data_IF_340347280172
#
_entry.id   IF_340347280172
#
_cell.length_a   1.000
_cell.length_b   1.000
_cell.length_c   1.000
_cell.angle_alpha   90.00
_cell.angle_beta   90.00
_cell.angle_gamma   90.00
#
_symmetry.space_group_name_H-M   'P 1'
#
loop_
_entity.id
_entity.type
_entity.pdbx_description
1 polymer ?
#
# COMPACT_ATOMS: atom_id res chain seq x y z
N UNK A 1 -9.16 12.91 -3.57
CA UNK A 1 -9.68 11.46 -3.60
C UNK A 1 -9.48 10.93 -2.59
N UNK A 2 -10.61 9.95 -2.24
CA UNK A 2 -10.12 8.96 -0.91
C UNK A 2 -10.29 7.89 -1.68
N UNK A 3 -9.19 6.96 -1.56
CA UNK A 3 -9.58 5.93 -2.12
C UNK A 3 -8.28 4.52 -0.65
N UNK A 4 -8.31 3.27 -1.05
CA UNK A 4 -7.41 2.26 -0.25
C UNK A 4 -6.25 2.15 -1.23
N UNK A 5 -5.21 1.71 -0.56
CA UNK A 5 -3.96 2.06 -1.36
C UNK A 5 -3.48 1.53 -2.67
N UNK A 6 -4.00 0.29 -2.69
CA UNK A 6 -4.37 -0.49 -4.39
C UNK A 6 -4.93 0.61 -4.86
N UNK A 7 -6.07 1.34 -4.80
CA UNK A 7 -6.40 1.98 -6.00
C UNK A 7 -6.17 3.49 -6.02
N UNK A 8 -5.65 3.78 -5.46
CA UNK A 8 -5.20 5.04 -5.02
C UNK A 8 -3.65 4.99 -6.02
N UNK A 9 -2.93 3.87 -5.72
CA UNK A 9 -1.28 3.55 -6.79
C UNK A 9 -1.64 3.16 -8.34
N UNK A 10 -3.27 2.43 -8.30
CA UNK A 10 -3.46 2.07 -9.26
C UNK A 10 -3.86 3.55 -10.29
N UNK A 11 -4.40 4.69 -9.61
CA UNK A 11 -4.89 5.64 -10.46
C UNK A 11 -3.90 6.79 -10.82
N UNK A 12 -3.01 6.77 -9.90
CA UNK A 12 -1.85 7.87 -9.95
C UNK A 12 -0.59 7.26 -11.24
N UNK A 13 -0.74 5.68 -11.36
CA UNK A 13 -0.05 5.55 -12.37
C UNK A 13 -0.77 5.48 -13.80
N UNK A 14 -1.74 5.06 -13.81
CA UNK A 14 -2.85 5.34 -14.61
C UNK A 14 -2.91 6.87 -15.36
N UNK A 15 -3.20 7.86 -14.57
CA UNK A 15 -3.39 9.45 -14.98
C UNK A 15 -1.81 9.77 -15.12
N UNK A 16 -0.81 9.49 -14.80
CA UNK A 16 0.75 10.09 -14.84
C UNK A 16 1.19 9.36 -16.12
N UNK A 17 1.32 8.08 -16.60
CA UNK A 17 1.74 7.06 -17.66
C UNK A 17 0.35 7.64 -18.81
N UNK A 18 -1.19 7.61 -19.27
CA UNK A 18 -1.83 7.36 -20.08
C UNK A 18 -1.31 7.77 -21.72
N UNK A 19 -0.29 8.88 -21.73
CA UNK A 19 -0.04 9.64 -22.99
C UNK A 19 1.37 8.72 -23.13
N UNK A 20 1.96 7.76 -22.15
CA UNK A 20 3.30 7.24 -22.96
C UNK A 20 2.93 5.60 -23.06
N UNK A 21 1.59 5.64 -23.21
CA UNK A 21 1.51 3.55 -23.17
C UNK A 21 1.32 2.68 -21.86
N UNK A 22 1.99 3.51 -20.94
CA UNK A 22 1.10 3.08 -19.32
C UNK A 22 3.05 3.10 -18.43
N UNK A 23 4.08 3.14 -19.27
CA UNK A 23 5.15 2.55 -18.64
C UNK A 23 5.88 3.50 -18.23
N UNK A 24 5.43 4.91 -18.33
CA UNK A 24 6.42 5.81 -17.87
C UNK A 24 5.51 7.27 -17.61
N UNK A 25 6.11 7.60 -16.29
CA UNK A 25 5.06 8.97 -16.06
C UNK A 25 5.36 9.98 -16.45
N UNK A 26 4.60 10.55 -17.78
CA UNK A 26 4.84 11.80 -18.07
C UNK A 26 4.24 12.99 -17.54
N UNK A 27 2.83 13.02 -17.28
CA UNK A 27 2.33 14.19 -16.51
C UNK A 27 1.95 14.02 -15.19
N UNK A 28 1.38 14.77 -14.53
CA UNK A 28 1.26 15.11 -13.03
C UNK A 28 2.62 15.62 -11.98
N UNK A 29 2.20 15.18 -10.87
CA UNK A 29 2.63 15.78 -9.50
C UNK A 29 3.49 14.57 -8.99
N UNK A 30 3.50 13.54 -9.66
CA UNK A 30 3.16 12.12 -8.89
C UNK A 30 2.75 11.47 -7.60
N UNK A 31 2.98 10.94 -6.78
CA UNK A 31 2.33 10.39 -5.75
C UNK A 31 2.25 11.47 -4.52
N UNK A 32 2.88 12.41 -4.76
CA UNK A 32 3.01 13.79 -3.78
C UNK A 32 3.45 13.61 -2.28
N UNK A 33 3.71 14.62 -1.36
CA UNK A 33 4.50 14.42 -0.02
C UNK A 33 3.64 13.23 0.45
N UNK A 34 4.11 12.03 1.22
CA UNK A 34 3.67 11.27 2.51
C UNK A 34 3.71 12.03 3.81
N UNK A 35 2.29 12.13 4.28
CA UNK A 35 2.07 12.77 5.89
C UNK A 35 1.03 11.94 6.50
N UNK A 36 1.41 11.45 7.45
CA UNK A 36 0.89 11.01 8.60
C UNK A 36 1.17 11.61 10.13
N UNK A 37 0.09 10.81 10.83
CA UNK A 37 -0.16 11.17 12.29
C UNK A 37 1.61 10.82 12.64
N UNK A 38 1.73 11.95 13.61
CA UNK A 38 3.05 11.73 14.70
C UNK A 38 4.62 12.08 13.45
N UNK A 39 4.29 12.19 11.84
CA UNK A 39 5.69 12.32 10.98
C UNK A 39 6.02 14.20 11.48
N UNK A 40 7.38 14.19 12.04
CA UNK A 40 8.15 15.69 11.78
C UNK A 40 8.91 15.92 10.43
N UNK A 41 8.78 14.82 9.68
CA UNK A 41 9.73 15.60 7.98
C UNK A 41 8.33 15.39 7.11
N UNK A 42 8.83 15.78 5.62
CA UNK A 42 7.72 15.72 4.80
C UNK A 42 8.67 14.43 3.74
N UNK A 43 7.75 13.62 3.52
CA UNK A 43 9.05 12.15 2.70
C UNK A 43 8.45 11.90 1.45
N UNK A 44 8.94 12.60 0.18
CA UNK A 44 8.27 12.63 -0.82
C UNK A 44 9.22 11.34 -2.21
N UNK A 45 7.98 10.46 -2.38
CA UNK A 45 9.06 9.08 -2.72
C UNK A 45 8.66 9.37 -4.93
N UNK A 46 10.03 9.47 -5.16
CA UNK A 46 9.79 9.28 -6.81
C UNK A 46 10.40 8.00 -7.27
N UNK A 47 9.02 7.54 -8.28
CA UNK A 47 9.48 6.55 -8.79
C UNK A 47 10.20 6.31 -9.91
N UNK A 48 11.51 5.47 -9.95
CA UNK A 48 12.30 5.59 -11.50
C UNK A 48 11.48 5.71 -12.79
N UNK A 49 10.40 5.19 -13.03
CA UNK A 49 9.50 5.23 -13.82
C UNK A 49 8.81 7.07 -13.72
N UNK A 50 9.43 8.10 -13.15
CA UNK A 50 8.97 8.97 -13.87
C UNK A 50 9.82 9.75 -14.36
N UNK A 51 9.00 10.53 -15.78
CA UNK A 51 10.03 11.63 -16.21
C UNK A 51 10.55 12.59 -15.55
N UNK A 52 11.03 13.40 -16.38
CA UNK A 52 11.74 14.94 -16.01
C UNK A 52 10.55 15.94 -15.52
N UNK A 53 9.58 16.05 -16.16
CA UNK A 53 8.44 16.85 -15.88
C UNK A 53 7.67 16.66 -14.34
N UNK A 54 7.34 15.07 -14.23
CA UNK A 54 6.84 14.65 -13.24
C UNK A 54 7.55 15.21 -12.01
N UNK A 55 8.81 14.51 -12.11
CA UNK A 55 10.08 14.67 -11.01
C UNK A 55 10.15 16.01 -10.53
N UNK A 56 10.33 16.88 -11.53
CA UNK A 56 10.48 18.39 -11.23
C UNK A 56 8.93 18.73 -10.57
N UNK A 57 7.95 18.97 -11.15
CA UNK A 57 6.54 19.09 -10.49
C UNK A 57 6.38 18.57 -8.83
N UNK A 58 6.52 16.88 -8.89
CA UNK A 58 6.99 16.12 -7.58
C UNK A 58 7.86 16.92 -6.70
N UNK A 59 9.08 17.70 -6.36
CA UNK A 59 9.78 18.42 -5.92
C UNK A 59 8.70 19.45 -5.63
N UNK A 60 8.33 20.31 -6.49
CA UNK A 60 8.32 21.61 -6.46
C UNK A 60 6.71 21.68 -5.58
N UNK A 61 5.77 20.18 -5.05
CA UNK A 61 4.66 20.45 -4.16
C UNK A 61 5.36 19.58 -3.31
N UNK A 62 6.32 19.00 -3.18
CA UNK A 62 7.11 18.62 -1.56
C UNK A 62 7.48 20.01 -1.28
N UNK A 63 8.24 20.96 -2.01
CA UNK A 63 8.34 22.24 -1.53
C UNK A 63 7.10 23.39 -0.91
N UNK A 64 6.13 23.43 -1.72
CA UNK A 64 5.27 23.99 -1.09
C UNK A 64 4.34 23.59 -0.09
N UNK A 65 4.33 22.10 0.38
CA UNK A 65 4.13 21.53 1.64
C UNK A 65 4.92 22.00 2.59
N UNK A 66 6.48 22.28 2.60
CA UNK A 66 7.41 22.66 3.47
C UNK A 66 7.15 24.32 3.56
N UNK A 67 6.78 25.19 2.68
CA UNK A 67 6.46 26.31 2.70
C UNK A 67 5.27 26.57 3.73
N UNK A 68 4.60 25.64 3.36
CA UNK A 68 3.34 25.53 4.21
C UNK A 68 3.12 24.49 5.24
N UNK A 69 3.79 24.54 6.19
CA UNK A 69 4.25 24.02 7.28
C UNK A 69 3.41 22.84 7.85
N UNK A 70 3.25 22.37 6.17
CA UNK A 70 2.39 20.50 6.18
C UNK A 70 2.42 19.60 7.81
N UNK A 71 3.48 19.64 8.34
CA UNK A 71 3.48 18.74 9.16
C UNK A 71 2.82 19.13 10.45
N UNK A 72 2.94 20.53 10.63
CA UNK A 72 2.28 20.91 11.88
C UNK A 72 0.95 20.94 11.67
N UNK A 73 0.20 21.46 10.40
CA UNK A 73 -1.30 21.86 9.83
C UNK A 73 -1.99 19.98 10.29
N UNK A 74 -1.12 19.37 9.77
CA UNK A 74 -1.36 17.74 9.82
C UNK A 74 -1.62 17.31 11.39
N UNK A 75 -0.63 17.76 12.07
CA UNK A 75 -0.44 17.27 13.55
C UNK A 75 -1.92 18.19 14.36
N UNK A 76 -2.41 19.01 14.08
CA UNK A 76 -3.20 19.86 14.50
C UNK A 76 -4.35 19.35 14.09
N UNK A 77 -4.80 19.04 12.77
CA UNK A 77 -5.98 17.90 12.39
C UNK A 77 -6.06 17.17 12.61
N UNK A 78 -4.88 16.24 12.91
CA UNK A 78 -4.99 14.68 14.10
C UNK A 78 -5.45 14.75 15.79
N UNK A 79 -5.11 16.07 15.80
CA UNK A 79 -5.48 16.33 17.39
C UNK A 79 -7.38 16.89 17.16
N UNK A 80 -7.34 17.57 16.49
CA UNK A 80 -9.00 17.74 16.27
C UNK A 80 -9.61 16.17 15.92
N UNK A 81 -9.51 15.39 15.31
CA UNK A 81 -9.99 14.48 14.88
C UNK A 81 -9.69 13.68 15.86
N UNK A 82 -8.88 13.50 16.61
CA UNK A 82 -8.86 12.84 17.97
C UNK A 82 -9.72 13.33 19.02
N UNK A 83 -9.93 13.98 19.53
CA UNK A 83 -11.17 14.68 19.75
C UNK A 83 -12.73 14.71 19.62
N UNK A 84 -12.59 14.68 18.21
CA UNK A 84 -14.04 14.64 17.99
C UNK A 84 -13.93 12.77 17.81
N UNK A 85 -13.60 11.78 18.40
CA UNK A 85 -13.56 10.48 19.02
C UNK A 85 -12.90 9.90 17.34
N UNK A 86 -12.13 10.29 16.69
CA UNK A 86 -11.59 9.16 15.52
C UNK A 86 -11.04 8.16 16.06
N UNK A 87 -9.94 7.97 17.42
CA UNK A 87 -9.83 6.82 18.17
C UNK A 87 -10.68 5.88 18.17
N UNK A 88 -12.02 5.87 18.60
CA UNK A 88 -13.22 5.28 18.85
C UNK A 88 -13.78 4.46 17.56
N UNK A 89 -13.68 5.52 16.57
CA UNK A 89 -14.34 4.49 14.91
C UNK A 89 -13.27 3.82 14.34
N UNK A 90 -12.07 4.07 14.56
CA UNK A 90 -10.90 3.41 14.54
C UNK A 90 -10.97 1.88 14.98
N UNK A 91 -11.18 2.17 16.41
CA UNK A 91 -11.65 0.32 16.80
C UNK A 91 -12.34 0.22 16.71
N UNK A 92 -13.61 0.62 15.99
CA UNK A 92 -14.95 -0.04 15.97
C UNK A 92 -14.81 -0.62 14.45
N UNK A 93 -14.06 0.23 13.82
CA UNK A 93 -13.67 -0.63 12.25
C UNK A 93 -12.66 -1.38 12.29
N UNK A 94 -11.63 -1.44 12.95
CA UNK A 94 -10.29 -2.66 12.99
C UNK A 94 -11.11 -3.28 13.79
N UNK A 95 -11.74 -3.71 14.70
CA UNK A 95 -12.12 -4.95 15.27
C UNK A 95 -12.15 -6.25 14.21
N UNK A 96 -10.78 -6.50 14.22
CA UNK A 96 -10.79 -7.74 13.29
C UNK A 96 -9.61 -8.62 14.48
N UNK A 97 -9.95 -9.61 14.63
CA UNK A 97 -9.23 -10.77 15.27
C UNK A 97 -7.39 -10.69 15.86
N UNK A 98 -7.17 -10.12 16.55
CA UNK A 98 -5.54 -9.93 16.84
C UNK A 98 -4.61 -11.19 15.57
N UNK A 99 -3.67 -10.65 15.20
CA UNK A 99 -2.93 -11.26 14.65
C UNK A 99 -2.23 -12.49 15.35
N UNK A 100 -2.67 -13.49 15.11
CA UNK A 100 -2.04 -14.69 15.75
C UNK A 100 -0.75 -14.90 15.11
N UNK A 101 0.76 -15.03 16.20
CA UNK A 101 1.40 -15.26 15.86
C UNK A 101 2.00 -16.61 15.36
N UNK A 102 1.52 -16.43 13.93
CA UNK A 102 2.12 -17.97 13.33
C UNK A 102 3.28 -18.15 12.75
N UNK A 103 3.97 -19.10 12.78
CA UNK A 103 5.41 -19.74 12.26
C UNK A 103 5.42 -19.73 11.04
N UNK A 104 5.86 -19.49 10.01
CA UNK A 104 5.57 -20.24 8.64
C UNK A 104 6.19 -21.63 8.50
N UNK A 105 5.18 -22.61 7.57
CA UNK A 105 5.89 -23.81 7.35
C UNK A 105 7.01 -24.25 6.66
N UNK A 106 7.27 -25.31 6.53
CA UNK A 106 8.39 -25.75 5.97
C UNK A 106 8.60 -24.87 4.52
N UNK A 107 10.03 -24.26 4.90
CA UNK A 107 10.26 -23.19 3.27
C UNK A 107 10.33 -24.32 2.19
N UNK A 108 9.51 -23.78 0.80
CA UNK A 108 9.47 -24.20 -0.48
C UNK A 108 9.92 -23.60 -1.49
N UNK A 109 10.31 -23.24 -2.94
CA UNK A 109 10.48 -23.04 -4.34
C UNK A 109 8.82 -22.25 -4.17
N UNK A 110 9.06 -20.48 -4.53
CA UNK A 110 7.85 -19.76 -4.32
C UNK A 110 8.34 -19.33 -5.48
N UNK A 111 7.57 -19.66 -6.72
CA UNK A 111 7.57 -19.31 -8.47
C UNK A 111 5.99 -18.21 -8.99
N UNK A 112 5.33 -18.55 -8.31
CA UNK A 112 3.98 -18.28 -8.88
C UNK A 112 3.78 -16.58 -8.15
N UNK A 113 2.74 -15.93 -8.31
CA UNK A 113 2.40 -14.71 -8.04
C UNK A 113 1.25 -14.65 -7.60
N UNK A 114 0.71 -14.18 -6.53
CA UNK A 114 -0.99 -13.97 -6.23
C UNK A 114 -0.69 -12.08 -6.36
N UNK A 115 -1.13 -11.35 -7.38
CA UNK A 115 -2.06 -9.87 -6.94
C UNK A 115 -2.68 -9.59 -6.84
N UNK A 116 -3.50 -8.51 -6.27
CA UNK A 116 -4.77 -7.70 -6.09
C UNK A 116 -4.81 -7.48 -4.47
N UNK A 117 -3.90 -7.89 -3.78
CA UNK A 117 -3.87 -7.70 -2.19
C UNK A 117 -3.40 -6.87 -1.48
N UNK A 118 -4.03 -5.55 -0.69
CA UNK A 118 -3.75 -4.35 -0.49
C UNK A 118 -2.39 -4.88 0.45
N UNK A 119 -1.62 -3.80 0.34
CA UNK A 119 0.16 -3.49 1.01
C UNK A 119 -0.10 -3.79 2.40
N UNK A 120 -1.11 -3.15 3.01
CA UNK A 120 -1.58 -3.08 4.82
C UNK A 120 -2.35 -4.37 5.21
N UNK A 121 -2.41 -5.44 3.97
CA UNK A 121 -3.37 -6.64 4.11
C UNK A 121 -2.61 -7.54 4.18
N UNK A 122 -1.29 -7.04 3.51
CA UNK A 122 -0.27 -8.33 2.98
C UNK A 122 0.16 -9.81 3.56
N UNK A 123 0.47 -8.89 4.73
CA UNK A 123 0.89 -9.82 6.04
C UNK A 123 0.38 -10.90 6.97
N UNK A 124 -1.07 -10.10 7.05
CA UNK A 124 -2.15 -11.11 7.51
C UNK A 124 -2.57 -12.29 6.54
N UNK A 125 -2.07 -11.57 5.24
CA UNK A 125 -2.52 -12.92 3.93
C UNK A 125 -1.97 -13.56 4.16
N UNK A 126 -0.41 -13.11 4.22
CA UNK A 126 0.98 -14.17 3.87
C UNK A 126 0.77 -15.79 5.12
N UNK A 127 0.17 -14.99 6.70
CA UNK A 127 -0.10 -15.71 7.76
C UNK A 127 -1.20 -16.52 7.87
N UNK A 128 -2.46 -16.07 7.05
CA UNK A 128 -3.55 -17.07 6.76
C UNK A 128 -3.39 -18.11 6.14
N UNK A 129 -2.32 -18.40 5.36
CA UNK A 129 -1.81 -18.99 4.22
C UNK A 129 -0.91 -20.38 5.24
N UNK A 130 -0.36 -19.60 6.06
CA UNK A 130 0.70 -20.39 6.77
C UNK A 130 -0.63 -21.12 8.12
N UNK A 131 -1.46 -20.71 7.99
CA UNK A 131 -2.45 -21.11 9.04
C UNK A 131 -2.76 -22.74 8.90
N UNK A 132 -3.10 -22.91 7.05
CA UNK A 132 -3.23 -23.84 6.75
C UNK A 132 -2.29 -25.09 6.35
N UNK A 133 -1.00 -24.68 6.67
CA UNK A 133 0.40 -25.12 6.53
C UNK A 133 0.79 -24.58 5.22
N UNK A 134 0.52 -23.54 4.29
CA UNK A 134 1.28 -23.26 3.04
C UNK A 134 1.77 -22.33 3.30
N UNK A 135 3.41 -22.89 2.79
CA UNK A 135 4.27 -21.73 2.65
C UNK A 135 4.02 -20.76 1.44
N UNK A 136 4.55 -19.17 1.69
CA UNK A 136 3.95 -18.29 1.34
C UNK A 136 4.73 -17.11 1.74
N UNK A 137 5.47 -16.04 0.68
CA UNK A 137 6.04 -15.29 0.95
C UNK A 137 5.63 -14.12 0.57
N UNK A 138 6.09 -12.78 1.09
CA UNK A 138 5.37 -11.31 0.27
C UNK A 138 6.90 -10.74 -0.44
N UNK A 139 5.96 -10.44 -1.52
CA UNK A 139 6.78 -9.99 -2.73
C UNK A 139 6.31 -8.86 -3.50
N UNK A 140 7.14 -7.86 -4.06
CA UNK A 140 6.78 -6.79 -5.06
C UNK A 140 7.07 -7.16 -6.54
N UNK A 141 5.64 -7.17 -7.37
CA UNK A 141 5.51 -6.80 -8.47
C UNK A 141 5.54 -6.01 -9.37
N UNK A 142 5.37 -6.06 -10.72
CA UNK A 142 5.05 -4.87 -11.73
C UNK A 142 3.89 -3.78 -10.99
N UNK A 143 3.25 -4.49 -10.86
CA UNK A 143 2.03 -3.49 -10.30
C UNK A 143 1.85 -3.14 -9.05
N UNK A 144 2.20 -3.76 -7.99
CA UNK A 144 1.68 -3.84 -6.66
C UNK A 144 2.87 -5.38 -5.90
N UNK A 145 2.82 -5.04 -4.48
CA UNK A 145 2.57 -6.05 -3.90
C UNK A 145 2.29 -7.36 -4.19
N UNK A 146 2.63 -8.79 -3.88
CA UNK A 146 1.77 -9.68 -4.34
C UNK A 146 2.75 -11.08 -3.32
N UNK A 147 1.75 -12.06 -3.28
CA UNK A 147 2.11 -12.96 -2.49
C UNK A 147 2.52 -14.06 -3.34
N UNK A 148 3.71 -14.54 -3.29
CA UNK A 148 4.65 -15.73 -3.73
C UNK A 148 4.55 -16.84 -3.20
N UNK A 149 3.79 -17.69 -3.94
CA UNK A 149 3.79 -19.34 -3.33
C UNK A 149 4.14 -20.24 -4.28
N UNK A 150 3.96 -21.66 -4.08
CA UNK A 150 4.38 -22.78 -5.33
C UNK A 150 3.49 -23.15 -6.04
N UNK A 151 3.67 -23.22 -7.18
CA UNK A 151 2.22 -23.28 -8.54
C UNK A 151 1.70 -24.32 -7.83
N UNK A 152 1.54 -25.93 -7.15
CA UNK A 152 0.90 -26.71 -6.55
C UNK A 152 0.02 -25.86 -5.53
N UNK A 153 0.36 -24.97 -4.82
CA UNK A 153 -0.45 -24.04 -3.93
C UNK A 153 -1.53 -23.01 -4.66
N UNK A 154 -1.45 -22.89 -5.51
CA UNK A 154 -2.18 -21.24 -6.16
C UNK A 154 -3.69 -21.45 -6.58
N UNK A 155 -4.24 -22.36 -6.52
CA UNK A 155 -5.37 -22.47 -6.34
C UNK A 155 -6.10 -22.64 -5.17
N UNK A 156 -5.48 -23.26 -3.92
CA UNK A 156 -5.90 -23.51 -2.55
C UNK A 156 -6.06 -21.89 -2.35
N UNK A 157 -5.00 -21.74 -2.49
CA UNK A 157 -4.36 -20.20 -2.09
C UNK A 157 -5.29 -18.99 -2.17
N UNK A 158 -5.45 -18.90 -3.69
CA UNK A 158 -6.84 -18.22 -3.97
C UNK A 158 -8.09 -18.63 -3.56
N UNK A 159 -8.19 -19.58 -2.88
CA UNK A 159 -9.70 -20.04 -2.49
C UNK A 159 -9.76 -19.66 -0.76
N UNK A 160 -8.38 -19.54 0.05
CA UNK A 160 -8.56 -19.12 1.55
C UNK A 160 -8.41 -17.79 1.21
N UNK A 161 -7.87 -17.06 0.24
CA UNK A 161 -7.76 -15.60 0.34
C UNK A 161 -8.93 -15.01 0.01
N UNK A 162 -9.62 -15.46 -0.93
CA UNK A 162 -11.10 -15.15 -1.13
C UNK A 162 -12.21 -15.00 0.00
N UNK A 163 -12.14 -16.26 0.40
CA UNK A 163 -13.10 -16.27 1.41
C UNK A 163 -13.00 -15.55 2.94
N UNK A 164 -11.26 -15.90 2.71
CA UNK A 164 -11.05 -14.63 4.00
C UNK A 164 -10.84 -13.07 3.77
N UNK A 165 -11.53 -12.62 2.35
CA UNK A 165 -12.12 -11.49 2.02
C UNK A 165 -10.62 -10.53 1.47
N UNK A 166 -9.84 -10.94 1.42
CA UNK A 166 -8.39 -10.75 0.83
C UNK A 166 -8.31 -10.51 -0.26
N UNK A 167 -8.96 -10.70 -1.56
CA UNK A 167 -9.11 -10.81 -2.81
C UNK A 167 -10.60 -10.11 -3.60
#
# INVERSE_FOLDING_TARGET
>A
MVCDTLTGNLLIKMFSAFTSGGTYETMGWGYGPGVGANFDKIINIISRASGAPVIANAIQYAASCSQGNLPKLAAAEYQAARKAGLDDLIKKATAKEAPTEISPPAKKPVTEDITGIDILELEDAVRSLWAKEIYAETGMGCAGPVIMIAPEDKENSMTILKEKGYL
#
